data_IF_153514059712
#
_entry.id   IF_153514059712
#
_cell.length_a   1.000
_cell.length_b   1.000
_cell.length_c   1.000
_cell.angle_alpha   90.00
_cell.angle_beta   90.00
_cell.angle_gamma   90.00
#
_symmetry.space_group_name_H-M   'P 1'
#
loop_
_entity.id
_entity.type
_entity.pdbx_description
1 polymer ?
#
# COMPACT_ATOMS: atom_id res chain seq x y z
N UNK A 1 3.53 -17.66 -4.47
CA UNK A 1 4.16 -16.36 -4.55
C UNK A 1 3.82 -15.46 -5.27
N UNK A 2 3.11 -14.61 -4.77
CA UNK A 2 2.13 -13.32 -5.32
C UNK A 2 3.44 -12.60 -5.41
N UNK A 3 3.29 -12.50 -6.88
CA UNK A 3 4.14 -10.96 -7.82
C UNK A 3 3.89 -10.02 -7.22
N UNK A 4 5.01 -9.41 -7.28
CA UNK A 4 4.55 -8.15 -7.08
C UNK A 4 4.08 -7.03 -8.24
N UNK A 5 3.60 -7.44 -9.24
CA UNK A 5 2.64 -6.63 -10.12
C UNK A 5 1.23 -6.84 -9.12
N UNK A 6 1.09 -8.00 -8.33
CA UNK A 6 -0.17 -8.33 -7.94
C UNK A 6 -0.61 -7.50 -6.48
N UNK A 7 0.49 -7.13 -5.99
CA UNK A 7 0.70 -6.92 -4.76
C UNK A 7 0.64 -4.88 -4.72
N UNK A 8 1.36 -4.57 -6.08
CA UNK A 8 0.93 -3.39 -6.43
C UNK A 8 -0.66 -2.95 -6.61
N UNK A 9 -1.23 -3.50 -7.45
CA UNK A 9 -2.29 -3.63 -8.24
C UNK A 9 -3.37 -3.61 -6.77
N UNK A 10 -3.00 -4.36 -5.76
CA UNK A 10 -4.07 -4.46 -4.46
C UNK A 10 -4.01 -2.97 -4.11
N UNK A 11 -2.44 -2.77 -3.15
CA UNK A 11 -2.16 -1.43 -2.70
C UNK A 11 -2.72 -0.03 -3.31
N UNK A 12 -2.78 -0.40 -4.64
CA UNK A 12 -3.57 0.78 -5.10
C UNK A 12 -5.05 0.76 -5.08
N UNK A 13 -5.63 -0.25 -5.54
CA UNK A 13 -7.11 -0.66 -5.80
C UNK A 13 -7.85 0.20 -4.15
N UNK A 14 -6.45 -0.74 -3.04
CA UNK A 14 -6.96 -0.16 -1.85
C UNK A 14 -7.28 1.07 -1.30
N UNK A 15 -5.87 1.80 -2.05
CA UNK A 15 -5.93 3.24 -1.59
C UNK A 15 -6.72 4.01 -2.65
N UNK A 16 -7.27 3.68 -3.79
CA UNK A 16 -8.39 4.22 -4.47
C UNK A 16 -10.02 3.91 -3.83
N UNK A 17 -10.03 3.00 -3.11
CA UNK A 17 -10.96 2.47 -2.42
C UNK A 17 -11.39 3.27 -1.26
N UNK A 18 -10.19 3.49 -0.34
CA UNK A 18 -10.29 4.13 0.78
C UNK A 18 -10.64 5.99 0.37
N UNK A 19 -10.21 6.18 -0.54
CA UNK A 19 -10.25 7.64 -1.25
C UNK A 19 -11.37 7.91 -1.96
N UNK A 20 -11.98 6.93 -2.04
CA UNK A 20 -13.05 7.19 -2.86
C UNK A 20 -12.97 7.44 -4.38
N UNK A 21 -11.76 6.88 -5.20
CA UNK A 21 -11.33 7.54 -6.46
C UNK A 21 -11.03 6.46 -7.20
N UNK A 22 -10.66 6.80 -8.11
CA UNK A 22 -10.04 5.81 -8.77
C UNK A 22 -9.05 4.73 -9.44
N UNK A 23 -8.68 3.81 -9.46
CA UNK A 23 -7.60 3.10 -9.33
C UNK A 23 -6.46 3.53 -10.48
N UNK A 24 -7.37 4.05 -11.36
CA UNK A 24 -6.49 4.54 -12.44
C UNK A 24 -6.29 6.26 -13.14
N UNK A 25 -6.09 6.67 -11.65
CA UNK A 25 -5.82 8.33 -11.64
C UNK A 25 -4.36 8.37 -11.65
N UNK A 26 -3.92 8.83 -12.44
CA UNK A 26 -2.52 9.46 -12.37
C UNK A 26 -1.74 9.28 -11.32
N UNK A 27 -2.08 10.27 -10.70
CA UNK A 27 -1.40 10.84 -9.23
C UNK A 27 -1.11 9.61 -8.27
N UNK A 28 -1.98 8.34 -8.68
CA UNK A 28 -1.98 7.15 -7.74
C UNK A 28 -1.12 6.23 -8.58
N UNK A 29 0.30 6.88 -9.15
CA UNK A 29 1.14 6.11 -9.95
C UNK A 29 1.89 5.17 -8.98
N UNK A 30 2.64 4.10 -9.27
CA UNK A 30 3.18 3.10 -8.02
C UNK A 30 4.76 4.15 -7.27
N UNK A 31 4.90 5.04 -8.16
CA UNK A 31 6.52 5.59 -7.81
C UNK A 31 6.20 7.17 -7.75
N UNK A 32 4.91 7.47 -7.44
CA UNK A 32 4.87 8.90 -6.86
C UNK A 32 4.27 8.69 -5.43
N UNK A 33 5.19 9.84 -4.55
CA UNK A 33 5.21 9.99 -3.47
C UNK A 33 3.25 10.16 -3.21
N UNK A 34 2.46 9.22 -2.11
CA UNK A 34 1.63 9.41 -1.60
C UNK A 34 0.97 10.59 -0.77
N UNK A 35 1.92 11.42 -0.05
CA UNK A 35 1.96 12.31 0.45
C UNK A 35 1.44 13.80 -0.17
N UNK A 36 1.66 13.75 -1.43
CA UNK A 36 1.68 15.00 -1.79
C UNK A 36 -0.46 14.70 -2.66
N UNK A 37 -0.73 13.70 -2.61
CA UNK A 37 -1.79 13.49 -3.25
C UNK A 37 -3.00 13.61 -1.77
N UNK A 38 -3.05 13.87 -0.66
CA UNK A 38 -3.78 14.09 0.50
C UNK A 38 -3.88 12.52 1.06
N UNK A 39 -2.80 11.76 1.09
CA UNK A 39 -2.68 10.51 1.93
C UNK A 39 -1.85 10.82 3.02
N UNK A 40 -2.81 10.69 4.27
CA UNK A 40 -2.22 10.87 5.51
C UNK A 40 -1.39 9.28 5.80
N UNK A 41 -0.64 9.30 6.61
CA UNK A 41 -0.13 8.37 7.52
C UNK A 41 -1.35 7.32 7.65
N UNK A 42 -2.24 8.09 8.48
CA UNK A 42 -3.67 7.53 8.82
C UNK A 42 -4.25 6.43 8.02
N UNK A 43 -4.16 6.72 6.88
CA UNK A 43 -5.04 6.11 5.70
C UNK A 43 -4.02 5.10 4.94
N UNK A 44 -3.18 5.60 5.08
CA UNK A 44 -1.88 4.04 4.91
C UNK A 44 -0.96 3.33 5.60
N UNK A 45 -1.87 3.40 7.05
CA UNK A 45 -1.84 2.68 8.34
C UNK A 45 -2.96 1.80 7.81
N UNK A 46 -3.96 2.16 7.47
CA UNK A 46 -5.50 1.66 7.72
C UNK A 46 -5.49 0.86 6.40
N UNK A 47 -5.09 0.96 5.34
CA UNK A 47 -4.51 0.29 3.82
C UNK A 47 -3.65 -0.78 4.27
N UNK A 48 -2.30 -0.36 4.71
CA UNK A 48 -1.71 -1.74 5.36
C UNK A 48 -2.13 -2.75 6.55
N UNK A 49 -3.03 -2.52 7.20
CA UNK A 49 -3.88 -2.99 7.94
C UNK A 49 -4.65 -4.19 7.84
N UNK A 50 -5.51 -3.88 6.39
CA UNK A 50 -6.60 -4.32 6.14
C UNK A 50 -5.88 -5.20 4.65
N UNK A 51 -4.73 -4.82 4.26
CA UNK A 51 -3.94 -6.07 3.37
C UNK A 51 -2.96 -6.90 4.35
N UNK A 52 -2.23 -6.79 5.20
CA UNK A 52 -1.84 -7.59 6.23
C UNK A 52 -3.25 -8.94 6.83
N UNK A 53 -4.25 -8.32 7.25
CA UNK A 53 -5.24 -9.57 7.38
C UNK A 53 -5.65 -9.91 6.28
N UNK A 54 -5.81 -9.69 4.55
CA UNK A 54 -5.96 -10.15 3.95
C UNK A 54 -4.95 -11.06 3.25
N UNK A 55 -3.77 -10.83 3.51
CA UNK A 55 -2.48 -11.19 3.18
C UNK A 55 -2.06 -12.72 3.95
N UNK A 56 -2.28 -12.28 5.31
CA UNK A 56 -1.69 -12.92 6.51
C UNK A 56 -0.12 -12.83 6.57
N UNK A 57 0.31 -11.90 6.52
CA UNK A 57 1.43 -10.78 6.69
C UNK A 57 1.63 -9.58 7.85
N UNK A 58 2.67 -9.75 8.80
CA UNK A 58 2.57 -8.21 9.25
C UNK A 58 3.92 -7.76 9.45
N UNK A 59 3.71 -6.49 9.11
CA UNK A 59 4.52 -5.64 8.61
C UNK A 59 5.38 -4.80 9.89
N UNK A 60 6.28 -4.24 10.53
CA UNK A 60 6.75 -3.50 11.23
C UNK A 60 6.30 -1.65 11.01
N UNK A 61 5.89 -1.26 12.00
CA UNK A 61 5.33 0.27 11.74
C UNK A 61 6.78 1.09 11.15
N UNK A 62 7.53 1.16 11.33
CA UNK A 62 8.77 1.57 10.53
C UNK A 62 8.80 1.66 9.38
N UNK A 63 8.87 0.09 8.95
CA UNK A 63 8.31 -0.15 7.13
C UNK A 63 7.35 0.55 6.50
N UNK A 64 5.59 0.65 7.39
CA UNK A 64 5.09 1.23 7.10
C UNK A 64 4.95 3.16 6.69
N UNK A 65 5.38 3.38 8.16
CA UNK A 65 6.07 5.19 8.26
C UNK A 65 6.80 5.42 7.10
N UNK A 66 8.06 4.21 6.91
CA UNK A 66 9.04 4.82 6.08
C UNK A 66 8.25 4.73 3.95
N UNK A 67 7.05 3.64 4.31
CA UNK A 67 6.72 3.62 2.77
C UNK A 67 5.95 4.78 2.28
N UNK A 68 6.46 5.36 1.25
CA UNK A 68 6.03 7.19 0.34
C UNK A 68 5.07 6.61 -0.41
N UNK A 69 5.10 5.31 -1.01
CA UNK A 69 4.65 4.83 -2.41
C UNK A 69 4.38 3.54 -2.23
N UNK A 70 2.90 3.20 -3.15
CA UNK A 70 2.58 2.09 -3.62
C UNK A 70 3.48 0.96 -3.68
N UNK A 71 4.43 1.31 -4.91
CA UNK A 71 5.66 0.57 -4.95
C UNK A 71 6.48 -0.02 -3.74
N UNK A 72 6.56 1.07 -2.79
CA UNK A 72 7.32 0.59 -1.22
C UNK A 72 6.59 0.09 -0.19
N UNK A 73 5.23 0.48 -0.52
CA UNK A 73 4.32 -0.56 0.64
C UNK A 73 4.02 -1.88 -0.63
N UNK A 74 4.11 -2.07 -1.45
CA UNK A 74 4.34 -3.46 -2.06
C UNK A 74 5.51 -4.38 -1.75
N UNK A 75 6.97 -3.29 -2.09
CA UNK A 75 7.86 -3.84 -1.62
C UNK A 75 8.00 -4.44 0.03
N UNK A 76 7.25 -3.69 1.05
CA UNK A 76 7.57 -4.02 2.12
C UNK A 76 6.40 -5.35 2.63
N UNK A 77 5.03 -5.20 1.69
CA UNK A 77 4.32 -6.47 1.79
C UNK A 77 4.75 -8.11 1.32
N UNK A 78 5.81 -7.61 0.54
CA UNK A 78 6.46 -8.71 -0.28
C UNK A 78 7.48 -9.21 0.73
N UNK A 79 8.08 -8.07 1.13
CA UNK A 79 9.17 -8.70 2.25
C UNK A 79 8.31 -9.15 4.24
N UNK A 80 7.10 -8.49 3.90
CA UNK A 80 6.73 -9.28 5.41
C UNK A 80 6.69 -10.65 5.54
N UNK A 81 6.52 -11.02 6.94
CA UNK A 81 6.34 -12.26 7.73
C UNK A 81 5.49 -12.68 7.44
N UNK A 82 5.03 -13.91 7.16
CA UNK A 82 3.97 -14.83 6.43
C UNK A 82 3.53 -15.24 8.50
N UNK A 83 3.10 -14.79 9.48
CA UNK A 83 2.32 -15.46 10.37
C UNK A 83 1.63 -17.04 10.00
#
# INVERSE_FOLDING_TARGET
METRSALLARVRAELAHQLQEDPSLPWLSDTEPLAPAGVDSVLVITVVSELERELGVTLPDDAVLGSASISSLATALSRGDRR
#
